data_IF_544118539969
#
_entry.id   IF_544118539969
#
_cell.length_a   1.000
_cell.length_b   1.000
_cell.length_c   1.000
_cell.angle_alpha   90.00
_cell.angle_beta   90.00
_cell.angle_gamma   90.00
#
_symmetry.space_group_name_H-M   'P 1'
#
loop_
_entity.id
_entity.type
_entity.pdbx_description
1 polymer ?
#
# COMPACT_ATOMS: atom_id res chain seq x y z
N UNK A 1 -11.60 36.02 -4.53
CA UNK A 1 -12.30 34.90 -5.27
C UNK A 1 -12.21 35.20 -6.81
N UNK A 2 -11.37 35.76 -7.39
CA UNK A 2 -11.26 36.03 -8.93
C UNK A 2 -11.69 34.50 -9.52
N UNK A 3 -10.68 33.64 -9.32
CA UNK A 3 -10.80 32.43 -9.44
C UNK A 3 -11.20 31.12 -9.52
N UNK A 4 -11.65 30.58 -8.27
CA UNK A 4 -12.24 29.83 -7.12
C UNK A 4 -12.39 28.66 -8.42
N UNK A 5 -11.47 27.77 -8.88
CA UNK A 5 -11.31 26.90 -9.88
C UNK A 5 -12.10 26.90 -11.30
N UNK A 6 -12.80 28.15 -11.52
CA UNK A 6 -13.63 28.26 -12.84
C UNK A 6 -12.08 28.48 -13.85
N UNK A 7 -12.82 27.65 -15.26
CA UNK A 7 -11.79 27.58 -16.10
C UNK A 7 -11.74 28.93 -16.72
N UNK A 8 -10.20 28.89 -17.02
CA UNK A 8 -9.52 30.07 -17.44
C UNK A 8 -9.85 30.74 -18.72
N UNK A 9 -10.79 30.01 -19.70
CA UNK A 9 -11.38 30.46 -21.11
C UNK A 9 -12.35 31.69 -19.75
N UNK A 10 -13.31 30.87 -19.40
CA UNK A 10 -14.72 31.97 -18.93
C UNK A 10 -13.95 33.06 -18.17
N UNK A 11 -12.64 32.72 -17.30
CA UNK A 11 -11.77 34.01 -16.84
C UNK A 11 -11.56 35.22 -18.09
N UNK A 12 -11.00 34.51 -19.13
CA UNK A 12 -10.64 35.34 -20.19
C UNK A 12 -11.99 36.19 -20.93
N UNK A 13 -13.27 35.19 -21.00
CA UNK A 13 -14.29 36.34 -21.54
C UNK A 13 -14.85 37.31 -20.39
N UNK A 14 -14.63 36.57 -19.29
CA UNK A 14 -15.74 38.06 -18.45
C UNK A 14 -14.14 39.41 -18.05
N UNK A 15 -13.19 39.24 -18.67
CA UNK A 15 -12.31 40.05 -18.45
C UNK A 15 -12.42 40.77 -19.48
N UNK A 16 -12.30 40.16 -21.00
CA UNK A 16 -12.95 41.25 -21.86
C UNK A 16 -14.02 42.19 -21.93
N UNK A 17 -15.43 41.58 -21.46
CA UNK A 17 -16.54 42.05 -20.98
C UNK A 17 -16.50 43.08 -19.61
N UNK A 18 -15.86 42.83 -18.52
CA UNK A 18 -15.45 43.63 -17.59
C UNK A 18 -14.50 45.36 -17.45
N UNK A 19 -13.31 44.61 -18.52
CA UNK A 19 -12.36 45.97 -18.55
C UNK A 19 -12.21 46.07 -19.54
N UNK A 20 -12.71 45.64 -20.36
CA UNK A 20 -12.34 46.44 -21.92
C UNK A 20 -10.64 46.28 -22.41
N UNK A 21 -10.42 47.66 -22.73
CA UNK A 21 -8.81 47.77 -23.29
C UNK A 21 -7.69 47.97 -22.41
N UNK A 22 -7.76 47.89 -20.61
CA UNK A 22 -7.10 47.92 -19.91
C UNK A 22 -6.39 46.30 -20.25
N UNK A 23 -5.17 46.51 -19.75
CA UNK A 23 -4.42 45.64 -20.20
C UNK A 23 -4.12 44.37 -18.64
N UNK A 24 -5.28 43.96 -18.97
CA UNK A 24 -4.96 42.72 -17.39
C UNK A 24 -5.26 41.86 -18.40
N UNK A 25 -4.26 40.71 -18.10
CA UNK A 25 -4.01 39.45 -18.22
C UNK A 25 -5.03 38.31 -17.54
N UNK A 26 -5.21 37.26 -18.00
CA UNK A 26 -5.23 35.96 -17.57
C UNK A 26 -4.44 35.56 -16.57
N UNK A 27 -3.31 35.58 -16.97
CA UNK A 27 -1.62 35.74 -15.95
C UNK A 27 -1.51 36.15 -14.96
N UNK A 28 -2.18 37.75 -14.85
CA UNK A 28 -1.65 38.95 -14.45
C UNK A 28 -3.09 38.72 -12.59
N UNK A 29 -3.80 37.98 -13.47
CA UNK A 29 -5.15 37.35 -12.47
C UNK A 29 -4.86 36.74 -11.28
N UNK A 30 -4.68 35.56 -11.90
CA UNK A 30 -3.99 34.46 -11.73
C UNK A 30 -2.92 34.36 -10.57
N UNK A 31 -2.12 35.38 -11.03
CA UNK A 31 -0.62 35.29 -10.11
C UNK A 31 -1.04 36.30 -8.85
N UNK A 32 -1.49 37.14 -8.87
CA UNK A 32 -2.84 38.30 -7.72
C UNK A 32 -3.23 37.07 -7.10
N UNK A 33 -4.27 36.47 -7.61
CA UNK A 33 -5.13 34.88 -6.73
C UNK A 33 -3.84 34.43 -5.62
N UNK A 34 -3.02 33.75 -6.61
CA UNK A 34 -2.21 32.89 -6.38
C UNK A 34 -1.21 33.79 -4.63
N UNK A 35 -0.86 35.12 -4.73
CA UNK A 35 -0.01 35.59 -3.90
C UNK A 35 -1.39 35.95 -2.64
N UNK A 36 -2.28 35.93 -3.16
CA UNK A 36 -3.28 36.20 -2.08
C UNK A 36 -3.52 34.85 -1.21
N UNK A 37 -3.73 33.55 -2.19
CA UNK A 37 -3.81 32.54 -1.32
C UNK A 37 -2.56 32.30 -0.14
N UNK A 38 -1.11 32.29 -0.92
CA UNK A 38 0.14 32.32 -0.27
C UNK A 38 -0.26 33.03 1.30
N UNK A 39 -0.20 34.49 0.56
CA UNK A 39 -0.54 35.16 2.00
C UNK A 39 -1.68 34.36 3.31
N UNK A 40 -2.48 34.22 2.40
CA UNK A 40 -3.59 33.34 3.79
C UNK A 40 -3.10 31.86 4.46
N UNK A 41 -2.26 31.41 3.28
CA UNK A 41 -1.61 29.78 3.60
C UNK A 41 -0.46 30.51 5.10
N UNK A 42 0.28 31.80 4.75
CA UNK A 42 1.34 32.45 5.63
C UNK A 42 0.49 32.92 7.13
N UNK A 43 -0.65 32.88 7.49
CA UNK A 43 -1.52 33.53 8.46
C UNK A 43 -1.50 35.05 8.06
N UNK A 44 -1.73 35.44 7.38
CA UNK A 44 -2.15 37.02 7.08
C UNK A 44 -3.71 37.09 7.08
N UNK A 45 -4.67 38.03 8.59
CA UNK A 45 -5.46 37.41 8.56
C UNK A 45 -6.55 38.57 8.04
N UNK A 46 -6.39 39.61 7.20
CA UNK A 46 -7.18 39.93 6.20
C UNK A 46 -7.33 39.40 5.36
N UNK A 47 -6.44 38.05 4.51
CA UNK A 47 -6.50 37.28 3.96
C UNK A 47 -7.41 35.79 3.93
N UNK A 48 -6.77 35.55 5.59
CA UNK A 48 -7.84 34.44 6.03
C UNK A 48 -9.26 34.61 6.11
N UNK A 49 -9.85 35.92 6.01
CA UNK A 49 -11.21 35.58 6.06
C UNK A 49 -11.53 36.02 4.81
N UNK A 50 -10.97 36.01 3.71
CA UNK A 50 -11.30 36.22 2.27
C UNK A 50 -10.87 34.58 1.19
N UNK A 51 -10.27 33.75 2.47
CA UNK A 51 -9.55 32.67 1.89
C UNK A 51 -9.93 31.65 2.95
N UNK A 52 -11.29 30.73 3.36
CA UNK A 52 -11.20 30.28 4.22
C UNK A 52 -10.66 28.66 4.58
N UNK A 53 -10.51 28.33 3.39
CA UNK A 53 -10.04 27.16 2.68
C UNK A 53 -9.16 27.39 2.06
N UNK A 54 -7.90 28.08 1.92
CA UNK A 54 -6.54 28.74 0.60
C UNK A 54 -6.04 27.26 -0.09
N UNK A 55 -5.87 25.97 0.77
CA UNK A 55 -5.64 24.54 -0.54
C UNK A 55 -6.67 24.09 -1.06
N UNK A 56 -8.17 24.29 -1.17
CA UNK A 56 -8.67 24.12 -1.86
C UNK A 56 -9.10 24.76 -2.98
N UNK A 57 -9.02 25.94 -2.50
CA UNK A 57 -8.63 27.07 -3.45
C UNK A 57 -7.74 27.03 -4.38
N UNK A 58 -6.49 27.20 -3.81
CA UNK A 58 -5.34 26.48 -4.43
C UNK A 58 -5.49 25.35 -5.73
N UNK A 59 -6.15 24.58 -5.01
CA UNK A 59 -6.42 23.03 -5.73
C UNK A 59 -7.33 23.39 -7.13
N UNK A 60 -8.27 23.97 -6.80
CA UNK A 60 -9.67 24.42 -7.79
C UNK A 60 -8.13 24.96 -8.79
N UNK A 61 -7.65 26.19 -8.81
CA UNK A 61 -6.73 26.78 -9.77
C UNK A 61 -5.60 26.34 -10.33
N UNK A 62 -4.93 25.00 -9.87
CA UNK A 62 -4.02 24.40 -10.30
C UNK A 62 -4.77 23.45 -11.27
N UNK A 63 -6.07 22.72 -11.03
CA UNK A 63 -6.67 22.04 -11.34
C UNK A 63 -7.15 22.84 -13.20
N UNK A 64 -7.60 23.57 -12.65
CA UNK A 64 -8.18 24.93 -14.21
C UNK A 64 -7.17 25.10 -14.73
N UNK A 65 -5.91 25.20 -14.33
CA UNK A 65 -4.04 25.69 -15.29
C UNK A 65 -3.94 24.63 -15.96
N UNK A 66 -4.42 22.93 -15.33
CA UNK A 66 -3.65 22.00 -15.95
C UNK A 66 -4.89 21.45 -17.11
N UNK A 67 -5.95 21.92 -16.81
CA UNK A 67 -7.09 21.20 -18.01
C UNK A 67 -6.78 22.64 -19.29
N UNK A 68 -6.21 23.58 -18.74
CA UNK A 68 -5.76 24.60 -19.87
C UNK A 68 -4.91 24.12 -20.73
N UNK A 69 -3.88 23.71 -20.03
CA UNK A 69 -2.70 23.16 -20.69
C UNK A 69 -3.11 22.23 -21.62
N UNK A 70 -3.80 20.95 -21.26
CA UNK A 70 -3.75 19.98 -21.82
C UNK A 70 -5.31 20.33 -22.95
N UNK A 71 -5.66 21.83 -22.91
CA UNK A 71 -6.88 22.31 -23.93
C UNK A 71 -5.73 22.96 -25.45
N UNK A 72 -4.06 22.94 -25.15
CA UNK A 72 -3.41 23.12 -25.81
C UNK A 72 -3.10 24.70 -25.96
N UNK A 73 -3.49 25.51 -24.81
CA UNK A 73 -3.48 26.85 -24.68
C UNK A 73 -2.31 27.26 -24.01
N UNK A 74 -1.74 28.14 -24.15
CA UNK A 74 -0.30 28.45 -23.65
C UNK A 74 -0.51 29.94 -22.70
N UNK A 75 -1.83 30.54 -22.65
CA UNK A 75 -1.70 31.39 -21.59
C UNK A 75 -1.06 31.52 -20.54
N UNK A 76 -1.16 30.40 -19.56
CA UNK A 76 -0.58 30.21 -18.46
C UNK A 76 0.17 28.96 -18.23
N UNK A 77 0.91 28.58 -18.14
CA UNK A 77 2.03 27.30 -17.99
C UNK A 77 1.91 26.26 -16.83
N UNK A 78 2.22 25.75 -16.38
CA UNK A 78 2.63 24.96 -14.93
C UNK A 78 3.87 25.49 -14.24
N UNK A 79 4.86 26.14 -15.36
CA UNK A 79 6.12 26.81 -15.47
C UNK A 79 5.25 28.15 -14.34
N UNK A 80 4.58 28.82 -14.66
CA UNK A 80 4.58 29.98 -13.75
C UNK A 80 4.03 29.95 -12.78
N UNK A 81 2.81 29.23 -12.74
CA UNK A 81 2.53 28.57 -10.80
C UNK A 81 3.59 28.33 -10.47
N UNK A 82 4.71 27.35 -10.76
CA UNK A 82 5.99 26.87 -9.69
C UNK A 82 6.46 28.20 -9.70
N UNK A 83 6.73 29.25 -10.39
CA UNK A 83 7.11 30.28 -10.31
C UNK A 83 6.86 31.13 -8.88
N UNK A 84 5.75 31.19 -9.03
CA UNK A 84 4.99 31.92 -8.10
C UNK A 84 4.76 31.79 -6.42
N UNK A 85 4.94 30.32 -6.65
CA UNK A 85 4.75 29.24 -5.46
C UNK A 85 5.89 28.69 -5.00
N UNK A 86 6.85 28.97 -5.49
CA UNK A 86 8.54 28.83 -5.13
C UNK A 86 9.27 29.62 -4.12
N UNK A 87 8.80 30.88 -3.91
CA UNK A 87 9.31 31.99 -2.92
C UNK A 87 8.67 31.07 -0.98
N UNK A 88 7.03 30.64 -1.70
CA UNK A 88 6.73 30.14 -0.74
C UNK A 88 7.33 28.70 0.09
N UNK A 89 7.38 28.17 -0.96
CA UNK A 89 7.80 26.48 -0.70
C UNK A 89 9.06 26.96 -0.29
N UNK A 90 10.40 27.59 -0.55
CA UNK A 90 11.90 27.39 -0.40
C UNK A 90 12.07 28.22 1.19
N UNK A 91 11.23 28.95 1.58
CA UNK A 91 11.04 29.75 2.71
C UNK A 91 11.10 28.85 4.40
N UNK A 92 12.34 28.33 4.28
CA UNK A 92 12.42 27.79 5.76
C UNK A 92 11.61 28.15 7.11
N UNK A 93 11.13 29.13 7.21
CA UNK A 93 10.79 30.06 7.93
C UNK A 93 9.56 29.90 8.24
N UNK A 94 8.79 29.40 7.80
CA UNK A 94 7.18 29.08 7.03
C UNK A 94 6.98 27.37 8.17
N UNK A 95 5.74 27.23 8.41
CA UNK A 95 5.04 25.97 8.42
C UNK A 95 5.33 25.04 7.77
N UNK A 96 6.01 23.35 7.81
CA UNK A 96 6.48 22.61 7.22
C UNK A 96 4.98 22.02 6.12
N UNK A 97 4.20 21.96 6.98
CA UNK A 97 2.85 21.30 6.51
C UNK A 97 2.13 22.14 5.42
N UNK A 98 1.77 23.35 5.14
CA UNK A 98 1.54 24.09 3.87
C UNK A 98 2.32 23.53 2.58
N UNK A 99 3.71 24.02 3.22
CA UNK A 99 4.58 24.14 2.13
C UNK A 99 4.61 22.47 1.51
N UNK A 100 4.26 21.02 2.09
CA UNK A 100 3.85 19.85 1.79
C UNK A 100 2.68 19.86 0.73
N UNK A 101 1.84 20.29 1.63
CA UNK A 101 0.32 20.15 0.88
C UNK A 101 0.14 20.63 -0.64
N UNK A 102 0.90 22.59 -0.27
CA UNK A 102 1.31 23.27 -1.90
C UNK A 102 1.66 21.82 -3.02
N UNK A 103 3.57 21.43 -2.71
CA UNK A 103 3.97 20.94 -3.36
C UNK A 103 3.22 19.80 -3.84
N UNK A 104 2.15 18.42 -3.01
CA UNK A 104 1.70 17.92 -3.22
C UNK A 104 0.08 17.92 -4.51
N UNK A 105 -0.34 19.46 -4.18
CA UNK A 105 -0.93 19.69 -5.19
C UNK A 105 -0.62 19.50 -6.00
N UNK A 106 0.93 20.12 -6.29
CA UNK A 106 1.48 20.90 -7.63
C UNK A 106 1.66 18.70 -8.57
N UNK A 107 2.25 18.17 -7.54
CA UNK A 107 2.97 16.49 -7.96
C UNK A 107 1.81 16.02 -8.54
N UNK A 108 0.73 15.84 -8.06
CA UNK A 108 -0.79 15.20 -8.52
C UNK A 108 -1.12 16.10 -9.85
N UNK A 109 -0.72 17.15 -9.97
CA UNK A 109 -1.44 17.68 -11.61
C UNK A 109 -0.80 18.47 -12.30
N UNK A 110 0.74 18.17 -11.92
CA UNK A 110 1.92 18.93 -13.04
C UNK A 110 3.38 17.68 -12.81
N UNK A 111 4.05 17.68 -13.62
CA UNK A 111 5.52 17.59 -13.61
C UNK A 111 6.45 18.60 -13.29
N UNK A 112 6.80 17.96 -11.49
CA UNK A 112 7.93 18.43 -10.89
C UNK A 112 8.98 18.93 -11.81
N UNK A 113 9.81 19.80 -11.69
CA UNK A 113 10.93 19.82 -11.79
C UNK A 113 11.71 18.88 -10.73
N UNK A 114 12.83 18.81 -11.21
CA UNK A 114 13.99 17.96 -10.13
C UNK A 114 14.49 18.90 -9.15
N UNK A 115 15.08 20.15 -8.91
CA UNK A 115 15.08 20.90 -7.63
C UNK A 115 13.52 20.55 -6.64
N UNK A 116 12.31 20.86 -7.55
CA UNK A 116 11.37 21.50 -6.47
C UNK A 116 10.71 19.58 -6.15
N UNK A 117 10.92 18.26 -6.63
CA UNK A 117 10.79 17.00 -6.27
C UNK A 117 11.65 16.67 -5.26
N UNK A 118 12.93 17.13 -5.44
CA UNK A 118 13.97 17.42 -4.21
C UNK A 118 13.15 17.70 -2.83
N UNK A 119 12.99 18.89 -2.80
CA UNK A 119 12.57 20.30 -2.13
C UNK A 119 10.84 19.35 -0.90
N UNK A 120 10.36 18.65 -2.29
CA UNK A 120 9.29 18.05 -1.57
C UNK A 120 9.41 16.95 -0.64
N UNK A 121 10.19 16.01 -1.10
CA UNK A 121 11.42 15.00 -0.44
C UNK A 121 12.14 15.33 0.94
N UNK A 122 12.63 16.48 1.12
CA UNK A 122 13.01 17.44 2.12
C UNK A 122 11.88 17.45 2.92
N UNK A 123 10.53 18.19 3.18
CA UNK A 123 9.62 18.50 3.69
C UNK A 123 8.93 17.08 3.47
N UNK A 124 8.80 16.06 3.49
CA UNK A 124 8.02 14.73 3.84
C UNK A 124 8.81 13.89 4.72
N UNK A 125 10.30 14.16 4.49
CA UNK A 125 11.64 13.64 5.53
C UNK A 125 11.13 14.35 6.78
N UNK A 126 11.38 15.87 6.77
CA UNK A 126 11.22 16.48 7.81
C UNK A 126 9.89 16.26 8.85
N UNK A 127 8.62 16.32 8.01
CA UNK A 127 7.33 16.22 8.86
C UNK A 127 7.14 14.77 9.45
N UNK A 128 8.18 13.84 8.91
CA UNK A 128 7.82 12.32 9.49
C UNK A 128 8.79 12.30 10.56
N UNK A 129 9.80 13.04 10.51
CA UNK A 129 11.29 13.29 11.54
C UNK A 129 10.97 14.41 12.32
N UNK A 130 9.86 14.83 13.02
CA UNK A 130 9.67 15.98 13.55
C UNK A 130 11.05 16.39 14.60
N UNK A 131 11.66 15.04 15.00
CA UNK A 131 13.00 15.79 15.92
C UNK A 131 14.05 15.52 15.69
N UNK A 132 14.18 15.44 14.53
CA UNK A 132 15.97 15.27 13.80
C UNK A 132 15.91 16.64 12.63
N UNK A 133 16.61 17.23 12.84
CA UNK A 133 17.20 18.18 11.86
C UNK A 133 17.49 17.20 10.35
N UNK A 134 17.26 17.36 9.28
CA UNK A 134 17.46 16.64 7.96
C UNK A 134 17.62 17.80 7.01
N UNK A 135 18.74 17.75 6.64
CA UNK A 135 19.18 18.77 5.64
C UNK A 135 18.91 18.00 4.23
N UNK A 136 18.72 18.70 2.84
CA UNK A 136 18.60 18.08 1.79
C UNK A 136 20.02 16.93 1.03
N UNK A 137 20.87 17.37 1.84
CA UNK A 137 22.77 16.32 1.71
C UNK A 137 22.48 15.29 2.22
N UNK A 138 21.72 15.20 3.26
CA UNK A 138 21.14 13.90 3.69
C UNK A 138 20.13 12.76 2.77
N UNK A 139 19.30 13.20 1.84
CA UNK A 139 18.63 12.73 1.74
C UNK A 139 18.50 12.76 -0.51
N UNK A 140 19.42 13.35 -0.65
CA UNK A 140 19.95 13.40 -2.32
C UNK A 140 19.81 12.18 -2.99
N UNK A 141 20.16 11.62 -2.11
CA UNK A 141 20.35 10.46 -3.24
C UNK A 141 19.85 9.16 -2.14
N UNK A 142 19.39 7.69 -2.94
CA UNK A 142 18.71 6.78 -2.47
C UNK A 142 19.80 5.75 -1.76
N UNK A 143 21.42 5.76 -1.85
CA UNK A 143 22.39 5.61 -0.88
C UNK A 143 22.19 6.53 0.62
N UNK A 144 22.36 7.25 0.26
CA UNK A 144 22.08 8.52 1.40
C UNK A 144 21.19 8.60 2.09
N UNK A 145 19.97 8.25 1.85
CA UNK A 145 18.55 7.88 2.39
C UNK A 145 18.41 6.25 2.83
N UNK A 146 18.90 5.37 2.07
CA UNK A 146 19.41 4.27 3.04
C UNK A 146 20.11 4.23 4.27
N UNK A 147 21.02 4.94 3.81
CA UNK A 147 21.86 5.22 5.30
C UNK A 147 21.45 5.70 6.24
N UNK A 148 20.70 6.72 6.20
CA UNK A 148 20.15 7.10 7.11
C UNK A 148 19.01 6.46 7.59
N UNK A 149 18.58 6.02 6.74
CA UNK A 149 17.04 4.84 7.63
C UNK A 149 17.50 3.57 8.20
N UNK A 150 18.93 3.06 7.57
CA UNK A 150 19.80 2.30 8.99
C UNK A 150 20.04 2.76 9.96
N UNK A 151 20.37 3.89 9.76
CA UNK A 151 21.00 4.56 11.70
C UNK A 151 19.73 4.87 12.25
N UNK A 152 18.48 5.61 11.66
CA UNK A 152 17.64 5.75 12.94
C UNK A 152 16.91 4.18 13.22
N UNK A 153 17.06 2.61 12.24
CA UNK A 153 16.68 1.58 12.67
C UNK A 153 17.72 1.16 13.37
N UNK A 154 18.85 1.38 13.67
CA UNK A 154 19.99 1.26 14.46
C UNK A 154 19.54 1.52 15.98
N UNK A 155 18.93 2.73 15.82
CA UNK A 155 18.50 3.66 17.24
C UNK A 155 17.02 3.39 17.75
N UNK A 156 16.42 2.67 16.62
CA UNK A 156 14.96 2.59 17.12
C UNK A 156 14.81 1.47 18.22
N UNK A 157 14.13 1.26 19.31
CA UNK A 157 13.49 0.80 20.94
C UNK A 157 11.93 0.37 20.75
N UNK A 158 11.60 1.24 20.39
CA UNK A 158 9.88 1.47 20.75
C UNK A 158 9.03 1.18 19.10
N UNK A 159 8.07 0.29 19.04
CA UNK A 159 7.29 0.45 18.31
C UNK A 159 6.87 1.41 17.13
N UNK A 160 6.44 2.60 18.32
CA UNK A 160 6.09 3.80 17.23
C UNK A 160 7.62 4.27 16.34
N UNK A 161 8.19 3.67 17.12
CA UNK A 161 9.97 4.56 15.74
C UNK A 161 9.66 3.91 15.30
N UNK A 162 9.41 2.31 14.61
CA UNK A 162 9.59 1.51 13.63
C UNK A 162 7.77 1.51 13.18
N UNK A 163 6.89 2.64 13.51
CA UNK A 163 5.78 2.88 12.65
C UNK A 163 6.61 4.37 11.56
N UNK A 164 6.86 4.98 12.92
CA UNK A 164 7.66 6.34 12.08
C UNK A 164 8.40 6.11 10.69
N UNK A 165 9.10 4.95 10.87
CA UNK A 165 10.09 4.36 9.86
C UNK A 165 9.22 3.78 8.56
N UNK A 166 8.62 3.32 8.90
CA UNK A 166 7.21 2.49 7.97
C UNK A 166 6.86 3.79 7.55
N UNK A 167 6.14 4.69 7.97
CA UNK A 167 5.82 6.26 7.41
C UNK A 167 7.02 6.84 6.21
N UNK A 168 8.00 6.80 6.73
CA UNK A 168 9.07 7.16 6.32
C UNK A 168 9.52 6.73 4.69
N UNK A 169 9.19 5.30 4.87
CA UNK A 169 9.85 4.93 3.53
C UNK A 169 8.21 4.74 2.69
N UNK A 170 7.41 4.74 2.70
CA UNK A 170 5.88 5.27 2.66
C UNK A 170 6.13 6.36 1.75
N UNK A 171 7.14 7.03 2.70
CA UNK A 171 6.68 8.79 1.69
C UNK A 171 7.90 9.12 0.83
N UNK A 172 8.51 8.22 0.89
CA UNK A 172 9.83 8.28 -0.12
C UNK A 172 9.75 7.50 -1.56
N UNK A 173 10.24 7.86 -2.37
CA UNK A 173 10.58 7.17 -3.77
C UNK A 173 10.99 6.01 -3.13
N UNK A 174 10.62 4.63 -4.16
CA UNK A 174 10.97 3.02 -3.39
C UNK A 174 12.16 2.91 -4.25
N UNK A 175 12.94 2.22 -3.09
CA UNK A 175 14.43 2.07 -2.95
C UNK A 175 14.89 0.81 -3.99
N UNK A 176 14.39 1.08 -5.13
CA UNK A 176 13.97 -0.24 -5.94
C UNK A 176 14.93 -0.86 -6.80
N UNK A 177 16.65 -0.40 -6.72
CA UNK A 177 17.28 -0.39 -7.38
C UNK A 177 17.54 -2.11 -7.77
N UNK A 178 17.80 -2.28 -8.99
CA UNK A 178 17.72 -3.57 -8.67
C UNK A 178 19.07 -4.70 -8.42
N UNK A 179 19.82 -4.61 -7.75
CA UNK A 179 20.15 -5.26 -6.64
C UNK A 179 19.61 -5.20 -5.62
N UNK A 180 19.07 -4.56 -5.06
CA UNK A 180 18.34 -3.98 -3.87
C UNK A 180 16.93 -4.42 -3.77
N UNK A 181 16.32 -4.09 -5.03
CA UNK A 181 14.86 -4.88 -4.68
C UNK A 181 14.95 -6.51 -5.02
N UNK A 182 15.76 -7.44 -5.03
CA UNK A 182 15.89 -8.80 -5.22
C UNK A 182 16.70 -9.62 -3.74
N UNK A 183 16.99 -8.53 -2.83
CA UNK A 183 18.11 -9.04 -1.39
C UNK A 183 17.44 -9.13 -0.55
N UNK A 184 18.26 -9.28 0.72
CA UNK A 184 17.81 -8.91 2.12
C UNK A 184 18.35 -7.46 2.38
N UNK A 185 18.93 -7.06 1.65
CA UNK A 185 19.14 -5.00 1.87
C UNK A 185 17.76 -4.34 1.62
N UNK A 186 16.73 -4.96 0.90
CA UNK A 186 15.98 -4.27 0.54
C UNK A 186 15.14 -3.98 2.03
N UNK A 187 14.73 -2.56 2.15
CA UNK A 187 14.70 -1.47 3.34
C UNK A 187 13.56 -2.38 4.45
N UNK A 188 12.30 -3.05 3.42
CA UNK A 188 11.33 -3.48 4.03
C UNK A 188 11.33 -4.49 4.83
N UNK A 189 12.40 -5.85 4.22
CA UNK A 189 13.34 -6.89 4.62
C UNK A 189 13.95 -6.57 5.84
N UNK A 190 14.91 -5.32 5.87
CA UNK A 190 16.10 -5.11 6.81
C UNK A 190 14.98 -4.82 7.97
N UNK A 191 14.07 -3.83 7.83
CA UNK A 191 12.89 -3.62 8.60
C UNK A 191 12.40 -4.57 9.79
N UNK A 192 11.74 -5.54 8.50
CA UNK A 192 11.44 -6.58 8.91
C UNK A 192 12.37 -7.31 10.30
N UNK A 193 13.62 -7.87 9.88
CA UNK A 193 14.44 -8.59 10.85
C UNK A 193 14.62 -7.86 12.01
N UNK A 194 14.86 -6.65 11.34
CA UNK A 194 15.53 -6.04 13.02
C UNK A 194 14.15 -5.69 14.11
N UNK A 195 13.44 -5.61 13.50
CA UNK A 195 11.29 -5.59 14.30
C UNK A 195 11.64 -7.08 15.05
N UNK A 196 12.15 -8.07 14.37
CA UNK A 196 11.63 -9.66 14.98
C UNK A 196 13.12 -9.83 15.65
N UNK A 197 14.39 -9.08 15.30
CA UNK A 197 15.30 -9.27 16.47
C UNK A 197 15.17 -8.76 18.28
N UNK A 198 14.27 -7.30 17.64
CA UNK A 198 14.28 -6.30 19.06
C UNK A 198 13.42 -7.27 19.56
N UNK A 199 12.48 -7.66 19.12
CA UNK A 199 10.69 -8.38 19.96
C UNK A 199 11.63 -9.52 20.59
N UNK A 200 12.82 -10.24 20.20
CA UNK A 200 13.36 -11.20 21.11
C UNK A 200 13.78 -10.96 22.01
N UNK A 201 14.72 -9.46 22.63
CA UNK A 201 15.45 -8.96 23.55
C UNK A 201 14.44 -9.04 24.65
N UNK A 202 13.46 -8.39 24.09
CA UNK A 202 12.86 -7.15 25.19
C UNK A 202 11.48 -7.83 25.88
N UNK A 203 11.91 -9.32 26.72
CA UNK A 203 10.17 -9.28 27.79
C UNK A 203 10.13 -8.28 28.53
N UNK A 204 8.85 -8.04 27.90
CA UNK A 204 7.82 -6.87 28.32
C UNK A 204 6.98 -6.51 28.06
N UNK A 205 5.38 -6.97 28.42
CA UNK A 205 4.29 -6.28 28.82
C UNK A 205 3.04 -5.86 28.11
N UNK A 206 3.54 -5.71 26.84
CA UNK A 206 2.57 -5.13 25.12
C UNK A 206 2.82 -6.87 24.67
N UNK A 207 2.15 -7.40 24.73
CA UNK A 207 1.84 -8.81 23.55
C UNK A 207 1.21 -7.72 22.51
N UNK A 208 1.72 -7.15 21.73
CA UNK A 208 2.21 -6.37 20.33
C UNK A 208 2.04 -8.34 19.51
N UNK A 209 0.42 -8.03 18.49
CA UNK A 209 0.50 -9.02 17.64
C UNK A 209 1.98 -9.12 16.61
N UNK A 210 3.04 -9.19 16.47
CA UNK A 210 4.10 -9.13 15.54
C UNK A 210 3.64 -9.44 14.21
N UNK A 211 3.05 -10.42 14.30
CA UNK A 211 2.78 -11.05 12.95
C UNK A 211 1.59 -10.88 12.18
N UNK A 212 0.53 -10.19 13.06
CA UNK A 212 -0.38 -8.80 12.86
C UNK A 212 -0.07 -7.89 12.09
N UNK A 213 0.92 -7.09 12.68
CA UNK A 213 1.45 -5.78 12.54
C UNK A 213 2.42 -5.44 11.22
N UNK A 214 3.42 -6.78 11.09
CA UNK A 214 3.57 -7.31 9.41
C UNK A 214 2.66 -7.64 8.37
N UNK A 215 1.51 -7.88 8.84
CA UNK A 215 1.03 -8.38 7.44
C UNK A 215 0.07 -7.10 7.48
N UNK A 216 -0.17 -6.42 8.40
CA UNK A 216 -0.82 -4.97 8.14
C UNK A 216 -0.06 -4.25 7.13
N UNK A 217 1.26 -3.85 7.85
CA UNK A 217 2.80 -3.55 6.90
C UNK A 217 2.50 -3.75 4.89
N UNK A 218 2.54 -5.13 5.17
CA UNK A 218 2.45 -5.42 3.90
C UNK A 218 1.29 -5.46 2.87
N UNK A 219 0.27 -5.70 3.49
CA UNK A 219 -1.14 -5.34 3.12
C UNK A 219 -1.13 -3.74 3.07
N UNK A 220 -0.78 -2.93 3.60
CA UNK A 220 -0.50 -1.37 2.88
C UNK A 220 0.42 -1.04 1.68
N UNK A 221 1.27 -2.02 1.05
CA UNK A 221 2.27 -1.87 0.64
C UNK A 221 1.24 -2.49 -0.92
N UNK A 222 0.76 -3.43 -0.85
CA UNK A 222 0.03 -3.66 -2.12
C UNK A 222 -0.11 -2.95 -3.40
N UNK A 223 -1.27 -1.64 -2.94
CA UNK A 223 -2.23 -0.38 -3.49
C UNK A 223 -0.87 -0.05 -4.11
N UNK A 224 0.15 0.34 -3.53
CA UNK A 224 1.42 1.24 -3.33
C UNK A 224 2.04 1.03 -4.68
N UNK A 225 2.99 2.20 -4.81
CA UNK A 225 4.09 2.11 -5.37
C UNK A 225 5.34 1.70 -5.02
N UNK A 226 5.03 1.21 -3.55
CA UNK A 226 5.96 0.44 -3.04
C UNK A 226 5.81 -1.63 -3.11
N UNK A 227 4.50 -1.79 -3.64
CA UNK A 227 4.49 -3.24 -3.85
C UNK A 227 5.54 -4.27 -3.80
N UNK A 228 5.89 -4.76 -3.05
CA UNK A 228 6.99 -5.92 -2.81
C UNK A 228 7.47 -6.93 -3.43
N UNK A 229 8.52 -7.35 -4.11
CA UNK A 229 8.49 -8.61 -5.14
C UNK A 229 8.56 -9.30 -4.45
N UNK A 230 8.19 -10.74 -4.88
CA UNK A 230 7.94 -12.21 -4.63
C UNK A 230 9.32 -12.33 -3.73
N UNK A 231 10.23 -12.14 -4.19
CA UNK A 231 11.55 -12.61 -3.30
C UNK A 231 12.04 -11.82 -2.26
N UNK A 232 11.56 -10.74 -1.83
CA UNK A 232 11.25 -9.80 -0.34
C UNK A 232 10.30 -10.64 0.28
N UNK A 233 9.20 -10.85 0.17
CA UNK A 233 8.02 -11.56 0.60
C UNK A 233 8.46 -13.13 0.95
N UNK A 234 9.59 -13.70 0.07
CA UNK A 234 10.03 -15.10 0.39
C UNK A 234 10.99 -14.83 1.87
N UNK A 235 11.94 -13.84 1.68
CA UNK A 235 12.93 -13.50 2.98
C UNK A 235 12.12 -13.22 4.18
N UNK A 236 11.16 -12.38 4.07
CA UNK A 236 10.20 -12.06 5.26
C UNK A 236 9.09 -13.31 5.70
N UNK A 237 8.99 -13.99 5.04
CA UNK A 237 8.36 -15.12 5.43
C UNK A 237 9.26 -16.12 5.54
N UNK A 238 10.77 -16.06 5.64
CA UNK A 238 11.57 -17.42 5.61
C UNK A 238 11.95 -16.51 7.14
N UNK A 239 12.08 -15.53 7.59
CA UNK A 239 12.16 -15.10 8.89
C UNK A 239 11.23 -15.53 10.20
N UNK A 240 10.19 -15.17 9.38
CA UNK A 240 9.11 -15.21 10.67
C UNK A 240 8.75 -16.97 10.47
N UNK A 241 9.10 -17.65 9.39
CA UNK A 241 9.01 -19.60 9.76
C UNK A 241 10.24 -19.59 10.53
N UNK A 242 11.11 -18.77 10.72
CA UNK A 242 12.13 -19.33 11.98
C UNK A 242 12.00 -18.50 12.90
N UNK A 243 10.96 -18.12 13.60
CA UNK A 243 10.50 -17.54 14.88
C UNK A 243 9.01 -18.63 15.53
N UNK A 244 9.11 -18.90 16.66
CA UNK A 244 8.24 -19.70 17.36
C UNK A 244 6.76 -19.02 17.72
N UNK A 245 5.41 -18.84 16.64
CA UNK A 245 4.15 -18.61 17.04
C UNK A 245 4.22 -17.53 15.69
N UNK A 246 4.81 -16.87 15.07
CA UNK A 246 4.77 -16.61 13.86
C UNK A 246 4.81 -17.40 12.45
N UNK A 247 4.11 -18.49 12.33
CA UNK A 247 4.19 -19.32 11.30
C UNK A 247 2.85 -18.92 10.33
N UNK A 248 1.72 -19.06 10.81
CA UNK A 248 0.68 -18.58 10.85
C UNK A 248 0.40 -17.09 9.42
N UNK A 249 1.00 -16.19 10.17
CA UNK A 249 1.01 -14.78 9.37
C UNK A 249 2.44 -15.39 8.15
N UNK A 250 3.22 -16.34 8.12
CA UNK A 250 4.06 -16.48 6.96
C UNK A 250 3.43 -17.22 5.64
N UNK A 251 2.70 -17.89 6.29
CA UNK A 251 1.85 -18.54 5.37
C UNK A 251 0.97 -18.12 4.97
N UNK A 252 0.41 -16.85 5.27
CA UNK A 252 -0.83 -16.04 4.75
C UNK A 252 -0.19 -14.94 3.70
N UNK A 253 0.97 -14.60 4.30
CA UNK A 253 2.07 -13.58 3.65
C UNK A 253 2.40 -14.13 2.14
N UNK A 254 2.75 -15.80 2.37
CA UNK A 254 3.15 -16.38 1.23
C UNK A 254 2.08 -16.80 0.15
N UNK A 255 0.71 -16.64 0.97
CA UNK A 255 -0.32 -17.24 -0.17
C UNK A 255 -0.81 -16.15 -0.61
N UNK A 256 -0.96 -14.77 -0.02
CA UNK A 256 -1.33 -13.79 -0.75
C UNK A 256 -0.70 -13.28 -1.91
N UNK A 257 0.91 -13.34 -1.86
CA UNK A 257 1.54 -12.96 -3.02
C UNK A 257 1.17 -13.63 -4.32
N UNK A 258 0.80 -15.15 -4.41
CA UNK A 258 0.04 -15.73 -5.77
C UNK A 258 1.58 -16.26 -6.82
N UNK A 259 2.43 -16.29 -6.14
CA UNK A 259 3.01 -16.51 -6.99
C UNK A 259 3.98 -18.50 -6.75
N UNK A 260 4.05 -18.85 -7.91
CA UNK A 260 4.39 -20.32 -8.03
C UNK A 260 5.19 -20.54 -6.87
N UNK A 261 6.47 -20.34 -6.97
CA UNK A 261 7.27 -20.81 -5.93
C UNK A 261 6.90 -20.74 -4.41
N UNK A 262 6.35 -19.34 -4.03
CA UNK A 262 6.00 -19.16 -2.74
C UNK A 262 4.56 -20.11 -2.53
N UNK A 263 3.92 -20.81 -3.08
CA UNK A 263 2.91 -21.47 -2.99
C UNK A 263 3.37 -22.75 -2.88
N UNK A 264 4.39 -23.52 -3.63
CA UNK A 264 4.76 -24.58 -3.28
C UNK A 264 5.23 -24.94 -2.01
N UNK A 265 6.23 -23.49 -1.92
CA UNK A 265 6.88 -23.59 0.12
C UNK A 265 5.84 -23.56 0.64
N UNK A 266 4.53 -23.07 1.12
CA UNK A 266 3.21 -23.06 1.86
C UNK A 266 2.86 -24.30 1.70
N UNK A 267 2.76 -25.15 0.66
CA UNK A 267 2.58 -26.55 0.84
C UNK A 267 3.29 -27.71 1.26
N UNK A 268 4.59 -27.21 0.90
CA UNK A 268 5.35 -27.55 2.01
C UNK A 268 5.94 -27.84 3.22
N UNK A 269 5.64 -26.96 4.08
CA UNK A 269 5.46 -26.29 5.24
C UNK A 269 3.86 -26.79 5.69
N UNK A 270 2.71 -26.85 4.72
CA UNK A 270 1.50 -27.48 5.46
C UNK A 270 1.65 -29.18 5.23
N UNK A 271 2.25 -29.73 4.40
CA UNK A 271 2.37 -31.05 4.19
C UNK A 271 3.43 -31.48 5.74
N UNK A 272 4.34 -30.51 5.92
CA UNK A 272 5.35 -30.88 6.71
C UNK A 272 4.77 -31.12 8.70
N UNK A 273 3.78 -30.35 8.59
CA UNK A 273 2.90 -30.41 9.71
C UNK A 273 2.29 -31.17 10.13
N UNK A 274 2.56 -31.83 11.37
CA UNK A 274 2.05 -32.94 12.24
C UNK A 274 0.27 -32.91 13.06
N UNK A 275 0.49 -31.50 13.26
CA UNK A 275 -0.94 -31.18 13.91
C UNK A 275 -1.38 -29.65 13.66
N UNK A 276 -3.13 -29.68 13.41
CA UNK A 276 -3.63 -28.88 13.19
C UNK A 276 -3.88 -28.18 14.90
N UNK A 277 -4.27 -26.82 15.25
CA UNK A 277 -4.35 -26.29 16.33
C UNK A 277 -4.54 -24.43 15.90
N UNK A 278 -4.91 -23.85 16.68
CA UNK A 278 -5.78 -22.39 16.48
C UNK A 278 -4.62 -21.39 16.23
N UNK A 279 -3.73 -22.06 16.41
CA UNK A 279 -1.69 -21.23 16.37
C UNK A 279 -1.49 -22.07 14.81
N UNK A 280 -2.12 -22.59 14.66
CA UNK A 280 -1.47 -23.47 12.91
C UNK A 280 -2.29 -23.40 11.92
N UNK A 281 -3.83 -23.11 12.36
CA UNK A 281 -4.61 -22.91 11.19
C UNK A 281 -5.70 -21.78 11.52
N UNK A 282 -6.57 -21.28 10.57
CA UNK A 282 -7.47 -20.18 11.17
C UNK A 282 -8.58 -19.96 9.79
N UNK A 283 -9.69 -18.99 9.92
CA UNK A 283 -10.72 -19.60 8.82
C UNK A 283 -9.94 -18.17 7.47
N UNK A 284 -9.19 -17.73 7.94
CA UNK A 284 -8.59 -16.42 6.90
C UNK A 284 -7.85 -17.42 6.38
N UNK A 285 -6.37 -17.69 7.01
CA UNK A 285 -5.64 -18.64 6.06
C UNK A 285 -6.35 -19.98 4.80
N UNK A 286 -7.71 -20.58 5.35
CA UNK A 286 -8.25 -20.90 4.55
C UNK A 286 -9.22 -20.44 3.89
N UNK A 287 -9.82 -19.59 3.59
CA UNK A 287 -10.30 -19.03 2.49
C UNK A 287 -8.76 -18.37 1.45
N UNK A 288 -7.96 -18.19 1.78
CA UNK A 288 -6.67 -17.58 1.25
C UNK A 288 -6.07 -18.95 0.24
N UNK A 289 -6.21 -20.36 1.20
CA UNK A 289 -5.92 -21.21 0.56
C UNK A 289 -6.86 -21.98 -0.89
N UNK A 290 -8.25 -21.66 -0.77
CA UNK A 290 -9.28 -21.74 -1.14
C UNK A 290 -8.59 -20.68 -2.90
N UNK A 291 -8.48 -19.72 -2.19
CA UNK A 291 -8.18 -18.30 -3.10
C UNK A 291 -7.24 -18.76 -4.12
N UNK A 292 -6.57 -19.24 -4.04
CA UNK A 292 -5.28 -19.70 -4.72
C UNK A 292 -5.35 -20.80 -5.52
N UNK A 293 -6.19 -21.47 -5.36
CA UNK A 293 -6.31 -23.24 -5.37
C UNK A 293 -6.31 -24.07 -4.95
N UNK A 294 -5.61 -24.02 -3.86
CA UNK A 294 -4.57 -25.12 -3.57
C UNK A 294 -5.07 -26.19 -2.37
N UNK A 295 -6.64 -26.22 -2.68
CA UNK A 295 -7.28 -27.73 -2.24
C UNK A 295 -6.48 -28.99 -2.32
N UNK A 296 -6.39 -28.98 -3.59
CA UNK A 296 -5.65 -30.71 -4.24
C UNK A 296 -4.30 -30.90 -4.00
N UNK A 297 -3.59 -29.81 -3.44
CA UNK A 297 -2.04 -29.71 -2.76
C UNK A 297 -2.24 -30.31 -1.39
N UNK A 298 -3.36 -29.45 -0.50
CA UNK A 298 -3.42 -29.72 0.96
C UNK A 298 -3.69 -31.47 1.27
N UNK A 299 -4.62 -31.95 0.16
CA UNK A 299 -5.16 -33.49 0.47
C UNK A 299 -4.09 -34.58 1.29
N UNK A 300 -2.63 -34.54 1.20
CA UNK A 300 -1.66 -35.28 1.83
C UNK A 300 -1.56 -34.93 3.50
N UNK A 301 -2.58 -33.58 4.03
CA UNK A 301 -1.80 -32.81 5.37
C UNK A 301 -3.12 -33.25 5.78
N UNK A 302 -2.88 -32.27 7.23
CA UNK A 302 -3.81 -32.74 8.34
C UNK A 302 -5.13 -31.15 8.22
N UNK A 303 -5.03 -30.32 7.32
CA UNK A 303 -5.43 -29.20 6.67
C UNK A 303 -6.42 -29.45 5.83
N UNK A 304 -6.52 -30.67 5.04
CA UNK A 304 -7.56 -31.17 4.00
C UNK A 304 -9.25 -30.74 5.09
N UNK A 305 -9.06 -31.96 5.81
CA UNK A 305 -10.24 -32.00 6.56
C UNK A 305 -11.25 -30.52 6.96
N UNK A 306 -10.16 -29.30 7.59
CA UNK A 306 -10.50 -28.26 8.30
C UNK A 306 -10.78 -27.10 6.81
N UNK A 307 -10.29 -28.00 5.80
CA UNK A 307 -9.98 -26.76 4.56
C UNK A 307 -11.68 -27.28 3.68
N UNK A 308 -11.41 -28.38 3.52
CA UNK A 308 -13.07 -29.12 2.80
C UNK A 308 -14.46 -28.76 3.99
N UNK A 309 -14.13 -28.63 5.33
CA UNK A 309 -15.50 -28.16 5.85
C UNK A 309 -15.81 -26.51 5.64
N UNK A 310 -14.73 -25.65 5.64
CA UNK A 310 -14.42 -24.45 5.29
C UNK A 310 -15.01 -24.05 3.63
N UNK A 311 -14.84 -24.77 2.61
CA UNK A 311 -15.14 -24.62 1.37
C UNK A 311 -16.85 -24.93 1.42
N UNK A 312 -16.98 -26.10 2.36
CA UNK A 312 -18.47 -26.72 2.17
C UNK A 312 -19.31 -25.37 2.75
N UNK A 313 -18.83 -25.05 4.20
CA UNK A 313 -19.08 -23.75 4.70
C UNK A 313 -19.98 -22.63 4.31
N UNK A 314 -18.72 -22.13 3.46
CA UNK A 314 -18.72 -20.25 3.11
C UNK A 314 -18.50 -20.47 1.47
N UNK A 315 -18.80 -22.01 0.91
CA UNK A 315 -19.09 -21.72 -0.81
C UNK A 315 -19.55 -20.27 -1.88
N UNK A 316 -20.79 -20.23 -1.03
CA UNK A 316 -21.42 -19.12 -1.49
C UNK A 316 -21.01 -17.67 -1.28
N UNK A 317 -20.52 -17.04 -0.36
CA UNK A 317 -19.71 -16.20 0.65
C UNK A 317 -18.12 -15.82 -0.01
N UNK A 318 -17.43 -17.38 -0.20
CA UNK A 318 -15.93 -17.20 -0.92
C UNK A 318 -15.93 -17.34 -2.71
N UNK A 319 -17.31 -17.38 -2.97
CA UNK A 319 -17.23 -17.55 -4.52
C UNK A 319 -16.98 -18.79 -5.28
N UNK A 320 -16.65 -19.72 -4.40
CA UNK A 320 -16.17 -21.29 -4.69
C UNK A 320 -16.77 -22.10 -5.00
N UNK A 321 -16.58 -22.36 -6.06
CA UNK A 321 -17.42 -23.84 -7.16
C UNK A 321 -16.80 -24.93 -6.46
N UNK A 322 -17.55 -25.49 -5.31
CA UNK A 322 -17.50 -27.16 -4.96
C UNK A 322 -17.30 -28.25 -5.98
N UNK A 323 -18.19 -27.99 -7.60
CA UNK A 323 -17.99 -29.30 -8.08
C UNK A 323 -16.92 -29.06 -8.90
N UNK A 324 -16.47 -28.10 -9.40
CA UNK A 324 -15.06 -27.40 -9.86
C UNK A 324 -13.66 -28.01 -9.13
N UNK A 325 -14.38 -27.53 -7.64
CA UNK A 325 -12.92 -28.09 -6.73
C UNK A 325 -13.23 -29.62 -7.28
N UNK A 326 -14.11 -30.37 -6.76
CA UNK A 326 -14.60 -32.03 -6.92
C UNK A 326 -13.79 -32.36 -8.11
N UNK A 327 -13.80 -31.81 -9.34
CA UNK A 327 -13.30 -31.98 -10.47
C UNK A 327 -11.88 -32.56 -10.71
N UNK A 328 -11.34 -30.96 -10.10
CA UNK A 328 -10.00 -30.77 -10.29
C UNK A 328 -9.51 -32.30 -8.76
N UNK A 329 -9.66 -32.62 -8.06
CA UNK A 329 -9.94 -34.01 -7.07
C UNK A 329 -9.69 -34.61 -7.89
N UNK A 330 -10.43 -34.74 -8.64
CA UNK A 330 -10.74 -36.05 -9.53
C UNK A 330 -9.91 -36.10 -10.75
N UNK A 331 -9.23 -35.08 -11.47
CA UNK A 331 -8.04 -34.93 -12.00
C UNK A 331 -6.38 -35.31 -11.56
N UNK A 332 -6.79 -34.76 -10.27
CA UNK A 332 -5.61 -35.50 -9.52
C UNK A 332 -5.67 -36.64 -8.64
N UNK A 333 -6.29 -37.56 -8.74
CA UNK A 333 -6.93 -38.88 -8.25
C UNK A 333 -7.51 -39.17 -7.31
N UNK A 334 -7.27 -37.81 -6.62
CA UNK A 334 -8.51 -38.25 -5.12
C UNK A 334 -9.57 -38.26 -5.53
N UNK A 335 -10.09 -39.68 -5.98
CA UNK A 335 -11.77 -40.01 -5.83
C UNK A 335 -12.31 -39.62 -5.13
N UNK A 336 -11.47 -40.44 -3.69
CA UNK A 336 -12.40 -40.60 -2.16
C UNK A 336 -13.30 -39.25 -1.82
N UNK A 337 -12.12 -38.83 -1.88
CA UNK A 337 -11.85 -37.29 -1.60
C UNK A 337 -12.85 -35.95 -2.57
N UNK A 338 -12.73 -36.34 -3.82
CA UNK A 338 -13.99 -35.66 -4.63
C UNK A 338 -15.23 -36.14 -3.86
N UNK A 339 -15.44 -37.60 -4.56
CA UNK A 339 -17.04 -38.04 -4.07
C UNK A 339 -17.41 -37.61 -2.72
N UNK A 340 -16.75 -37.50 -1.58
CA UNK A 340 -16.89 -37.30 -0.47
C UNK A 340 -17.30 -35.72 -0.31
N UNK A 341 -16.52 -35.22 -1.27
CA UNK A 341 -17.04 -33.87 -0.91
C UNK A 341 -18.35 -33.30 -1.66
N UNK A 342 -18.83 -34.03 -2.57
CA UNK A 342 -20.14 -34.06 -3.20
C UNK A 342 -21.00 -34.53 -2.70
N UNK A 343 -21.06 -35.49 -1.75
CA UNK A 343 -21.92 -36.20 -1.25
C UNK A 343 -22.49 -35.43 0.27
N UNK A 344 -21.60 -34.70 0.64
CA UNK A 344 -21.53 -33.23 1.76
C UNK A 344 -22.13 -32.06 1.04
N UNK A 345 -22.14 -31.94 -0.10
CA UNK A 345 -22.16 -30.87 -0.75
C UNK A 345 -23.64 -30.86 -1.02
N UNK A 346 -24.40 -31.75 -1.67
CA UNK A 346 -25.56 -32.38 -2.14
C UNK A 346 -26.44 -32.50 -1.31
N UNK A 347 -25.91 -32.46 0.38
CA UNK A 347 -27.11 -33.05 1.22
C UNK A 347 -27.44 -34.25 1.17
N UNK A 348 -26.36 -35.62 1.59
CA UNK A 348 -26.32 -36.75 1.57
C UNK A 348 -26.19 -37.24 2.91
N UNK A 349 -27.54 -37.86 3.67
CA UNK A 349 -27.20 -38.25 4.93
C UNK A 349 -26.02 -38.22 5.26
N UNK A 350 -25.19 -38.24 6.58
CA UNK A 350 -24.32 -39.07 7.19
C UNK A 350 -24.63 -40.54 7.27
N UNK A 351 -25.56 -41.05 7.13
CA UNK A 351 -25.30 -42.57 7.53
C UNK A 351 -25.47 -43.25 5.95
N UNK A 352 -25.61 -42.31 4.92
CA UNK A 352 -25.06 -42.79 3.54
C UNK A 352 -23.92 -42.44 2.74
N UNK A 353 -23.26 -41.42 3.51
CA UNK A 353 -21.96 -41.18 3.01
C UNK A 353 -20.87 -42.41 3.35
N UNK A 354 -20.62 -43.52 2.70
CA UNK A 354 -19.82 -44.56 2.95
C UNK A 354 -18.95 -44.15 1.98
N UNK A 355 -17.34 -44.92 1.85
CA UNK A 355 -16.87 -45.01 1.07
C UNK A 355 -16.83 -45.38 -0.66
N UNK A 356 -17.43 -46.75 -0.57
CA UNK A 356 -18.66 -46.91 -1.51
C UNK A 356 -19.50 -46.18 -2.35
N UNK A 357 -20.10 -45.12 -1.79
CA UNK A 357 -21.18 -44.55 -2.12
C UNK A 357 -20.37 -43.36 -2.81
N UNK A 358 -19.21 -42.89 -2.31
CA UNK A 358 -18.63 -41.30 -2.66
C UNK A 358 -17.73 -41.99 -4.21
N UNK A 359 -17.56 -43.48 -3.78
CA UNK A 359 -17.29 -43.76 -5.54
C UNK A 359 -17.95 -44.11 -6.28
N UNK A 360 -19.20 -44.18 -6.35
CA UNK A 360 -20.38 -45.01 -6.85
C UNK A 360 -20.40 -43.46 -7.42
N UNK A 361 -20.79 -42.34 -6.70
CA UNK A 361 -21.19 -41.06 -6.90
C UNK A 361 -20.51 -40.17 -8.13
N UNK A 362 -18.93 -40.64 -8.04
CA UNK A 362 -18.56 -39.77 -9.01
C UNK A 362 -18.99 -40.31 -10.44
N UNK A 363 -18.82 -41.35 -10.65
CA UNK A 363 -19.29 -41.92 -11.73
C UNK A 363 -20.84 -41.20 -12.76
N UNK A 364 -21.56 -40.86 -11.65
CA UNK A 364 -22.51 -40.08 -11.90
C UNK A 364 -22.89 -39.07 -11.86
N UNK A 365 -22.16 -38.14 -11.07
CA UNK A 365 -22.39 -36.46 -11.45
C UNK A 365 -20.97 -35.83 -11.83
N UNK A 366 -19.50 -36.60 -12.07
CA UNK A 366 -18.33 -36.03 -13.28
C UNK A 366 -18.27 -36.95 -13.99
#
# INVERSE_FOLDING_TARGET
>A
MATDGQPLELIGDLLGIAVGNLDLSIKTVLQVAVENVVSALSGDKEMVNDYPEPLMVLEGMVTAVHNHVQSGDSVVSSDDLLAWLRPFCSDGSRAVRPRIEVLQILENNFSLRDSDVHLLLLYRTQAVLKDLQVEMDDIENEEKRYRLFLQLLGDSRKWEEFQQLMLLLQAWPPMMKEEVAQCERNPWVVLTSTLIECCRGHGSEVRLDLGQEIMNMVRSLYPSKHKLPAQCIRHMSSLLLDQPGLRLPALKLMTESQDPQLLELVLDQINNTTEVCDSTCDPELLSLLLDAGLLVGCVPSPLYPPLSAHLLSRHREGGWDVEKAASELLQAGYRAQAGSLLLVYRGTHPGLSTFTTALTVIKKWL
#
